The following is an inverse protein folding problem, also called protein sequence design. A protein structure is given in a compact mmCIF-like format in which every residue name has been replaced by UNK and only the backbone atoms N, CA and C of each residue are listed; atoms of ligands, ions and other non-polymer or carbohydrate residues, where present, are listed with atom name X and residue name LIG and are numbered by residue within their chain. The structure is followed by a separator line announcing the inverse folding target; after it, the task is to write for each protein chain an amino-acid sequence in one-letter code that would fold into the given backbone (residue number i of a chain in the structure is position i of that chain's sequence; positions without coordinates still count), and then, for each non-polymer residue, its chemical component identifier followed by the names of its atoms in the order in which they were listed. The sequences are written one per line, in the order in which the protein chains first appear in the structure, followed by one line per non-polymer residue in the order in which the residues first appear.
data_IF_634712051539
#
_entry.id   IF_634712051539
#
_cell.length_a   1.000
_cell.length_b   1.000
_cell.length_c   1.000
_cell.angle_alpha   90.00
_cell.angle_beta   90.00
_cell.angle_gamma   90.00
#
_symmetry.space_group_name_H-M   'P 1'
#
loop_
_entity.id
_entity.type
_entity.pdbx_description
1 polymer ?
#
# COMPACT_ATOMS: atom_id res chain seq x y z
N UNK A 1 -11.27 -9.18 -18.95
CA UNK A 1 -10.18 -8.46 -19.12
C UNK A 1 -10.73 -7.47 -17.68
N UNK A 2 -11.78 -6.64 -17.86
CA UNK A 2 -12.40 -5.36 -16.90
C UNK A 2 -12.38 -6.53 -15.70
N UNK A 3 -12.87 -7.25 -15.36
CA UNK A 3 -13.17 -7.33 -13.98
C UNK A 3 -11.78 -8.00 -13.30
N UNK A 4 -11.01 -7.79 -13.41
CA UNK A 4 -9.63 -8.02 -12.56
C UNK A 4 -9.43 -6.92 -11.96
N UNK A 5 -9.02 -5.35 -12.92
CA UNK A 5 -9.10 -4.20 -11.77
C UNK A 5 -10.22 -3.75 -11.39
N UNK A 6 -11.18 -3.96 -11.37
CA UNK A 6 -12.70 -3.54 -10.41
C UNK A 6 -12.40 -4.53 -9.25
N UNK A 7 -11.78 -5.63 -9.58
CA UNK A 7 -11.86 -6.30 -7.78
C UNK A 7 -10.56 -5.62 -7.22
N UNK A 8 -9.21 -5.71 -7.52
CA UNK A 8 -8.35 -4.88 -7.00
C UNK A 8 -8.76 -3.48 -6.66
N UNK A 9 -9.53 -2.51 -7.30
CA UNK A 9 -9.66 -1.47 -6.65
C UNK A 9 -10.69 -1.47 -5.43
N UNK A 10 -11.64 -2.47 -5.37
CA UNK A 10 -12.88 -2.76 -4.79
C UNK A 10 -11.86 -2.70 -3.58
N UNK A 11 -10.90 -4.03 -3.46
CA UNK A 11 -10.21 -4.61 -2.43
C UNK A 11 -9.50 -3.74 -1.17
N UNK A 12 -8.86 -2.44 -2.14
CA UNK A 12 -7.74 -1.21 -1.83
C UNK A 12 -9.14 -0.29 -1.31
N UNK A 13 -9.93 -0.01 -1.47
CA UNK A 13 -11.17 1.06 -1.52
C UNK A 13 -12.02 0.25 0.11
N UNK A 14 -12.05 -0.99 0.21
CA UNK A 14 -12.92 -1.50 1.20
C UNK A 14 -11.84 -1.75 2.68
N UNK A 15 -10.88 -1.28 2.40
CA UNK A 15 -10.03 -0.98 3.78
C UNK A 15 -9.75 0.48 4.37
N UNK A 16 -9.51 0.30 5.72
CA UNK A 16 -9.21 1.44 6.21
C UNK A 16 -7.71 1.98 6.30
N UNK A 17 -6.52 0.37 5.97
CA UNK A 17 -5.32 0.77 5.84
C UNK A 17 -4.46 -0.56 4.99
N UNK A 18 -3.94 0.28 4.23
CA UNK A 18 -3.13 -1.14 3.53
C UNK A 18 -1.52 -1.46 3.65
N UNK A 19 -1.52 -2.67 3.87
CA UNK A 19 0.06 -3.52 4.03
C UNK A 19 0.67 -4.08 3.01
N UNK A 20 1.42 -3.95 2.43
CA UNK A 20 2.38 -4.09 1.06
C UNK A 20 2.97 -5.06 1.26
N UNK A 21 2.95 -6.05 0.72
CA UNK A 21 4.03 -7.46 0.80
C UNK A 21 4.51 -7.80 -0.93
N UNK A 22 5.43 -7.79 -1.34
CA UNK A 22 6.31 -7.90 -2.28
C UNK A 22 5.07 -7.39 -3.66
N UNK A 23 4.93 -8.50 -4.40
CA UNK A 23 3.89 -8.05 -5.53
C UNK A 23 4.36 -7.34 -7.13
N UNK A 24 3.21 -7.34 -8.02
CA UNK A 24 3.84 -7.12 -9.65
C UNK A 24 2.76 -6.08 -9.67
N UNK A 25 2.50 -6.02 -11.30
CA UNK A 25 1.35 -5.16 -11.68
C UNK A 25 -0.17 -4.76 -10.78
N UNK A 26 -0.46 -5.96 -10.76
CA UNK A 26 -2.08 -5.82 -9.60
C UNK A 26 -1.63 -5.60 -8.87
N UNK A 27 -0.58 -5.72 -7.96
CA UNK A 27 -0.35 -4.94 -6.76
C UNK A 27 -0.54 -3.40 -6.66
N UNK A 28 1.09 -2.62 -8.00
CA UNK A 28 1.22 -1.61 -8.44
C UNK A 28 -0.34 -0.87 -8.31
N UNK A 29 -1.29 -2.06 -8.95
CA UNK A 29 -3.01 -0.96 -8.85
C UNK A 29 -3.29 -0.86 -7.85
N UNK A 30 -3.36 -1.60 -7.09
CA UNK A 30 -4.04 -1.40 -5.99
C UNK A 30 -3.38 -0.35 -4.77
N UNK A 31 -1.56 -0.44 -4.94
CA UNK A 31 -1.36 0.64 -4.46
C UNK A 31 -1.80 2.21 -4.72
N UNK A 32 -1.53 2.17 -6.22
CA UNK A 32 -2.12 3.64 -6.93
C UNK A 32 -3.77 3.67 -6.44
N UNK A 33 -4.21 2.97 -6.08
CA UNK A 33 -5.81 3.37 -5.94
C UNK A 33 -5.90 3.49 -4.71
N UNK A 34 -5.47 2.91 -3.82
CA UNK A 34 -5.24 3.04 -2.26
C UNK A 34 -4.40 4.67 -2.00
N UNK A 35 -3.70 4.89 -2.77
CA UNK A 35 -3.11 6.39 -3.07
C UNK A 35 -4.03 7.35 -3.17
N UNK A 36 -4.69 7.17 -4.34
CA UNK A 36 -5.79 8.37 -4.76
C UNK A 36 -6.40 8.38 -3.56
N UNK A 37 -6.84 7.59 -2.91
CA UNK A 37 -7.79 7.76 -1.59
C UNK A 37 -7.48 7.96 -0.34
N UNK A 38 -5.71 8.23 -0.23
CA UNK A 38 -4.98 8.63 0.98
C UNK A 38 -5.35 7.54 1.83
N UNK A 39 -5.71 6.60 1.76
CA UNK A 39 -5.17 5.05 2.63
C UNK A 39 -3.58 5.08 3.36
N UNK A 40 -3.98 5.59 4.70
CA UNK A 40 -2.83 4.97 5.23
C UNK A 40 -2.28 3.75 4.39
N UNK A 41 -0.73 3.44 4.21
CA UNK A 41 -0.11 2.49 3.82
C UNK A 41 1.21 2.05 4.53
N UNK A 42 1.72 0.85 4.66
CA UNK A 42 2.51 0.00 5.39
C UNK A 42 3.53 -1.15 4.11
N UNK A 43 4.46 -0.89 4.01
CA UNK A 43 5.41 -1.72 3.36
C UNK A 43 6.25 -2.79 3.91
N UNK A 44 6.73 -3.89 3.60
CA UNK A 44 7.27 -4.66 4.11
C UNK A 44 8.88 -4.76 3.47
N UNK A 45 9.84 -4.19 3.98
CA UNK A 45 11.15 -3.86 3.56
C UNK A 45 11.76 -5.89 2.69
N UNK A 46 12.17 -6.09 2.02
CA UNK A 46 13.06 -7.47 1.21
C UNK A 46 12.22 -7.66 1.06
N UNK A 47 10.71 -7.36 0.50
CA UNK A 47 10.07 -8.45 0.06
C UNK A 47 9.97 -8.63 -1.41
N UNK A 48 10.93 -8.02 -2.24
CA UNK A 48 10.84 -8.39 -3.89
C UNK A 48 9.48 -6.83 -4.32
N UNK A 49 10.05 -6.82 -5.74
CA UNK A 49 8.84 -6.57 -6.50
C UNK A 49 8.13 -4.84 -6.76
N UNK A 50 6.88 -4.63 -6.59
CA UNK A 50 6.19 -3.29 -6.61
C UNK A 50 6.45 -2.09 -5.40
N UNK A 51 6.35 -3.16 -4.35
CA UNK A 51 6.84 -2.08 -2.74
C UNK A 51 8.09 -1.82 -2.38
N UNK A 52 9.35 -2.75 -3.15
CA UNK A 52 10.25 -2.05 -3.02
C UNK A 52 10.85 -0.81 -3.21
N UNK A 53 10.40 -0.35 -4.84
CA UNK A 53 9.80 0.87 -5.17
C UNK A 53 9.41 1.89 -4.99
N UNK A 54 8.61 2.11 -3.97
CA UNK A 54 7.92 2.96 -3.17
C UNK A 54 8.10 3.01 -2.18
N UNK A 55 9.09 1.93 -1.25
CA UNK A 55 9.00 2.34 0.35
C UNK A 55 9.81 4.06 0.73
N UNK A 56 8.89 4.17 1.69
CA UNK A 56 9.77 5.43 2.22
C UNK A 56 9.89 6.55 1.25
N UNK A 57 8.61 6.42 0.23
CA UNK A 57 8.36 7.40 -1.01
C UNK A 57 7.76 7.68 -0.89
N UNK A 58 6.76 8.19 -2.38
CA UNK A 58 5.40 8.66 -2.66
C UNK A 58 5.42 8.40 -4.05
N UNK A 59 4.11 7.79 -4.42
CA UNK A 59 3.87 7.09 -5.26
C UNK A 59 3.78 8.06 -6.67
N UNK A 60 3.53 9.40 -6.03
CA UNK A 60 3.04 10.43 -7.07
C UNK A 60 4.26 11.70 -6.73
N UNK A 61 4.37 12.56 -7.54
CA UNK A 61 4.60 14.25 -7.41
C UNK A 61 3.92 14.75 -6.40
N UNK A 62 2.41 14.35 -5.83
CA UNK A 62 1.54 15.59 -5.12
C UNK A 62 1.75 14.74 -3.72
N UNK A 63 2.75 13.55 -3.60
CA UNK A 63 3.15 13.35 -1.83
C UNK A 63 1.93 13.48 -1.03
N UNK A 64 0.68 13.04 -1.65
CA UNK A 64 -0.58 12.40 -0.93
C UNK A 64 -0.17 11.41 0.47
N UNK A 65 0.09 10.73 0.54
CA UNK A 65 0.38 9.35 1.72
C UNK A 65 2.18 8.59 1.18
N UNK A 66 2.74 9.17 2.16
CA UNK A 66 3.86 8.45 2.70
C UNK A 66 3.87 7.01 3.02
N UNK A 67 4.33 5.85 2.03
CA UNK A 67 4.21 4.50 2.15
C UNK A 67 5.51 4.29 3.12
N UNK A 68 5.16 4.00 4.30
CA UNK A 68 6.08 3.59 5.25
C UNK A 68 6.59 2.54 5.27
N UNK A 69 7.68 2.28 5.04
CA UNK A 69 8.31 0.89 4.94
C UNK A 69 8.79 0.42 6.69
N UNK A 70 8.32 -1.24 6.73
CA UNK A 70 8.85 -1.56 8.24
C UNK A 70 9.68 -3.21 7.75
N UNK A 71 10.20 -3.43 8.81
CA UNK A 71 10.99 -4.83 8.44
C UNK A 71 10.33 -6.28 9.09
N UNK A 72 9.41 -6.12 9.79
CA UNK A 72 9.02 -7.33 10.62
C UNK A 72 6.98 -7.26 10.14
N UNK A 73 6.32 -8.55 9.81
CA UNK A 73 4.83 -8.53 9.30
C UNK A 73 4.38 -7.57 11.10
N UNK A 74 5.30 -8.07 12.47
CA UNK A 74 4.90 -7.23 13.11
C UNK A 74 4.74 -6.02 13.31
N UNK A 75 5.73 -4.90 12.75
CA UNK A 75 5.45 -3.83 13.09
C UNK A 75 4.57 -3.32 11.68
N UNK A 76 4.55 -4.25 10.80
CA UNK A 76 3.61 -3.90 9.90
C UNK A 76 1.77 -3.83 10.57
N UNK A 77 1.88 -4.41 11.21
CA UNK A 77 0.28 -4.64 11.73
C UNK A 77 0.80 -3.59 12.98
N UNK A 78 1.39 -3.37 13.49
CA UNK A 78 1.39 -2.12 14.73
C UNK A 78 1.34 -0.82 14.01
N UNK A 79 1.71 -0.50 13.18
CA UNK A 79 2.32 1.08 12.52
C UNK A 79 0.81 0.93 11.28
N UNK A 80 0.06 0.17 11.27
CA UNK A 80 -1.15 0.12 10.02
C UNK A 80 -2.05 0.63 11.05
N UNK A 81 -2.07 0.23 12.34
CA UNK A 81 -3.21 0.02 13.43
C UNK A 81 -2.93 1.32 13.93
N UNK A 82 -1.69 2.03 14.68
CA UNK A 82 -1.33 3.29 14.54
C UNK A 82 -2.13 4.53 13.43
N UNK A 83 -1.88 4.00 12.32
CA UNK A 83 -1.94 5.27 11.33
C UNK A 83 -3.48 5.52 10.90
N UNK A 84 -4.63 4.29 11.36
CA UNK A 84 -5.92 4.36 11.29
C UNK A 84 -6.55 4.62 12.24
N UNK A 85 -6.27 4.68 13.51
CA UNK A 85 -6.57 5.26 14.71
C UNK A 85 -6.09 6.19 15.28
N UNK A 86 -5.01 7.14 14.49
CA UNK A 86 -4.86 8.94 14.61
C UNK A 86 -5.91 9.72 13.96
#
# INVERSE_FOLDING_TARGET
MAWGLTRDFLNALSADGVIIVGGGSGTLSEICAAYMYKKPMVAIRNTGGAADKFIDGYVDHRKNVKIIGVDTAKDAVKKIVELITA
#
